data_IF_646671903773
#
_entry.id   IF_646671903773
#
_cell.length_a   1.000
_cell.length_b   1.000
_cell.length_c   1.000
_cell.angle_alpha   90.00
_cell.angle_beta   90.00
_cell.angle_gamma   90.00
#
_symmetry.space_group_name_H-M   'P 1'
#
loop_
_entity.id
_entity.type
_entity.pdbx_description
1 polymer ?
#
# COMPACT_ATOMS: atom_id res chain seq x y z
N UNK A 1 6.85 -39.29 2.75
CA UNK A 1 8.44 -38.24 2.53
C UNK A 1 8.25 -37.33 1.23
N UNK A 2 7.26 -37.79 0.11
CA UNK A 2 7.39 -36.88 -0.76
C UNK A 2 6.49 -35.52 -1.27
N UNK A 3 5.13 -35.86 -0.21
CA UNK A 3 4.40 -35.05 0.71
C UNK A 3 4.82 -33.87 1.15
N UNK A 4 5.94 -33.98 2.09
CA UNK A 4 6.40 -33.10 2.93
C UNK A 4 7.42 -32.36 2.42
N UNK A 5 8.14 -33.01 1.11
CA UNK A 5 9.07 -31.98 0.15
C UNK A 5 8.25 -30.86 -0.70
N UNK A 6 6.98 -31.49 -1.10
CA UNK A 6 6.38 -30.93 -2.23
C UNK A 6 5.53 -29.93 -1.50
N UNK A 7 5.58 -29.69 -0.18
CA UNK A 7 4.88 -28.73 0.66
C UNK A 7 5.67 -27.56 0.64
N UNK A 8 6.90 -28.04 1.50
CA UNK A 8 7.77 -26.94 1.81
C UNK A 8 8.09 -26.40 0.45
N UNK A 9 8.46 -27.06 -0.89
CA UNK A 9 9.15 -26.75 -2.08
C UNK A 9 7.94 -26.03 -2.34
N UNK A 10 6.75 -26.16 -2.09
CA UNK A 10 5.32 -24.77 -2.25
C UNK A 10 5.71 -23.33 -1.61
N UNK A 11 5.36 -23.80 -0.39
CA UNK A 11 6.04 -22.60 0.24
C UNK A 11 6.99 -22.06 -0.17
N UNK A 12 8.50 -22.52 0.13
CA UNK A 12 9.69 -21.51 -0.42
C UNK A 12 9.28 -21.22 -1.62
N UNK A 13 8.98 -21.80 -2.74
CA UNK A 13 8.79 -21.01 -4.01
C UNK A 13 7.90 -19.91 -3.77
N UNK A 14 6.71 -20.10 -2.97
CA UNK A 14 6.18 -19.00 -2.82
C UNK A 14 6.44 -17.87 -1.96
N UNK A 15 7.57 -17.80 -0.90
CA UNK A 15 8.04 -17.40 -0.42
C UNK A 15 8.67 -16.24 -1.21
N UNK A 16 9.88 -17.30 -2.11
CA UNK A 16 10.40 -16.58 -3.20
C UNK A 16 9.56 -15.50 -4.01
N UNK A 17 8.93 -15.86 -4.54
CA UNK A 17 7.69 -14.81 -5.19
C UNK A 17 7.44 -14.11 -4.61
N UNK A 18 7.37 -13.81 -3.12
CA UNK A 18 6.83 -12.89 -2.60
C UNK A 18 7.62 -11.50 -2.74
N UNK A 19 9.44 -12.41 -2.46
CA UNK A 19 10.24 -11.76 -2.32
C UNK A 19 11.37 -10.83 -3.23
N UNK A 20 10.45 -12.00 -4.69
CA UNK A 20 10.96 -11.04 -5.90
C UNK A 20 10.63 -9.90 -6.47
N UNK A 21 8.78 -10.39 -6.20
CA UNK A 21 8.04 -8.99 -6.34
C UNK A 21 8.64 -7.32 -5.52
N UNK A 22 9.08 -7.37 -4.51
CA UNK A 22 10.16 -6.34 -3.88
C UNK A 22 11.19 -5.67 -4.66
N UNK A 23 11.64 -6.73 -5.63
CA UNK A 23 12.97 -6.12 -6.78
C UNK A 23 12.46 -5.50 -8.29
N UNK A 24 10.87 -6.06 -8.35
CA UNK A 24 10.67 -5.83 -9.59
C UNK A 24 9.38 -4.26 -9.41
N UNK A 25 9.32 -3.90 -7.99
CA UNK A 25 8.08 -3.01 -7.89
C UNK A 25 8.86 -1.79 -7.47
N UNK A 26 10.14 -1.85 -7.37
CA UNK A 26 11.04 -1.28 -7.12
C UNK A 26 10.79 0.02 -8.11
N UNK A 27 10.46 0.24 -9.34
CA UNK A 27 10.58 1.19 -10.72
C UNK A 27 9.20 1.86 -10.66
N UNK A 28 8.51 1.76 -9.48
CA UNK A 28 7.52 2.37 -9.36
C UNK A 28 7.73 3.46 -8.61
N UNK A 29 9.06 3.77 -8.04
CA UNK A 29 9.24 4.12 -6.33
C UNK A 29 10.01 5.33 -7.04
N UNK A 30 9.90 5.84 -8.69
CA UNK A 30 11.18 7.31 -9.18
C UNK A 30 9.45 7.99 -9.47
N UNK A 31 9.85 9.12 -9.04
CA UNK A 31 8.85 10.35 -9.27
C UNK A 31 8.48 10.31 -10.86
N UNK A 32 7.05 9.96 -11.24
CA UNK A 32 7.31 9.88 -12.48
C UNK A 32 7.73 10.85 -13.79
N UNK A 33 8.49 10.19 -14.73
CA UNK A 33 9.25 10.93 -15.44
C UNK A 33 8.23 12.26 -15.97
N UNK A 34 8.56 13.18 -15.66
CA UNK A 34 8.27 14.86 -15.85
C UNK A 34 7.06 14.48 -17.00
N UNK A 35 6.02 14.75 -17.14
CA UNK A 35 4.97 14.48 -17.34
C UNK A 35 3.53 15.13 -16.82
N UNK A 36 3.34 16.55 -17.12
CA UNK A 36 1.93 17.15 -17.41
C UNK A 36 1.43 18.04 -16.81
N UNK A 37 1.86 19.16 -16.61
CA UNK A 37 1.26 20.78 -16.06
C UNK A 37 0.05 21.05 -14.96
N UNK A 38 -0.07 19.97 -14.29
CA UNK A 38 -1.47 19.98 -13.21
C UNK A 38 -0.69 19.18 -11.84
N UNK A 39 0.57 19.33 -11.97
CA UNK A 39 0.90 18.90 -10.31
C UNK A 39 0.86 19.88 -9.54
N UNK A 40 1.11 19.73 -7.97
CA UNK A 40 1.19 20.84 -6.80
C UNK A 40 2.39 19.84 -6.23
N UNK A 41 3.91 20.35 -6.93
CA UNK A 41 5.21 19.84 -6.32
C UNK A 41 5.74 20.62 -5.48
N UNK A 42 5.48 20.33 -3.90
CA UNK A 42 5.70 21.07 -3.43
C UNK A 42 7.24 20.60 -2.52
N UNK A 43 8.47 20.80 -2.63
CA UNK A 43 9.58 20.56 -2.33
C UNK A 43 10.24 22.33 -1.58
N UNK A 44 10.41 21.98 -0.11
CA UNK A 44 10.39 23.38 0.23
C UNK A 44 11.33 22.96 1.85
N UNK A 45 12.19 22.89 2.55
CA UNK A 45 12.91 22.76 3.14
C UNK A 45 13.76 21.62 3.61
N UNK A 46 15.22 21.16 3.31
CA UNK A 46 15.67 19.69 3.14
C UNK A 46 15.31 18.55 4.60
N UNK A 47 14.23 18.80 5.32
CA UNK A 47 13.79 18.16 6.20
C UNK A 47 12.77 16.96 6.18
N UNK A 48 11.91 18.07 4.90
CA UNK A 48 10.40 17.48 4.61
C UNK A 48 9.85 17.83 3.35
N UNK A 49 9.69 16.82 2.35
CA UNK A 49 8.70 16.76 1.16
C UNK A 49 7.46 16.04 0.84
N UNK A 50 6.41 16.96 0.23
CA UNK A 50 5.26 16.93 -0.12
C UNK A 50 5.01 16.38 -1.19
N UNK A 51 4.08 15.82 -1.72
CA UNK A 51 3.70 15.57 -3.50
C UNK A 51 2.22 15.45 -3.24
N UNK A 52 1.54 15.82 -3.84
CA UNK A 52 0.08 16.05 -4.34
C UNK A 52 -0.30 15.91 -5.59
N UNK A 53 -1.26 15.19 -6.14
CA UNK A 53 -1.32 15.12 -7.98
C UNK A 53 -2.61 16.35 -7.94
N UNK A 54 -3.58 15.95 -6.81
CA UNK A 54 -4.86 16.95 -7.18
C UNK A 54 -5.56 16.98 -6.09
N UNK A 55 -5.83 18.10 -5.07
CA UNK A 55 -6.74 18.62 -3.78
C UNK A 55 -7.90 19.00 -4.21
N UNK A 56 -9.02 18.35 -3.80
CA UNK A 56 -10.27 18.99 -4.16
C UNK A 56 -10.61 18.98 -2.41
N UNK A 57 -11.76 20.19 -2.56
CA UNK A 57 -12.66 20.76 -1.56
C UNK A 57 -13.71 20.24 -2.04
N UNK A 58 -14.78 19.37 -1.47
CA UNK A 58 -16.29 19.13 -1.34
C UNK A 58 -16.81 19.74 -0.47
N UNK A 59 -17.73 20.63 -0.92
CA UNK A 59 -18.17 21.72 0.08
C UNK A 59 -20.19 21.07 -0.14
N UNK A 60 -20.34 20.75 0.64
CA UNK A 60 -21.95 20.46 1.08
C UNK A 60 -22.88 21.86 1.64
N UNK A 61 -23.67 21.93 0.56
CA UNK A 61 -24.48 23.16 1.25
C UNK A 61 -26.13 23.07 0.79
N UNK A 62 -27.11 23.01 1.74
CA UNK A 62 -28.34 22.47 0.95
C UNK A 62 -28.32 21.08 0.65
N UNK A 63 -27.70 20.43 1.17
CA UNK A 63 -28.04 19.18 0.02
C UNK A 63 -27.18 18.84 -1.24
N UNK A 64 -26.86 19.84 -1.83
CA UNK A 64 -25.61 20.35 -2.97
C UNK A 64 -24.33 20.28 -2.76
N UNK A 65 -23.67 18.83 -3.30
CA UNK A 65 -21.83 19.12 -2.77
C UNK A 65 -21.52 19.74 -4.47
N UNK A 66 -20.74 20.59 -3.90
CA UNK A 66 -19.85 21.28 -5.60
C UNK A 66 -18.34 21.05 -4.82
N UNK A 67 -17.43 20.90 -5.83
CA UNK A 67 -16.29 20.11 -6.00
C UNK A 67 -15.36 21.46 -6.69
N UNK A 68 -14.30 22.00 -5.34
CA UNK A 68 -13.74 23.29 -5.94
C UNK A 68 -12.15 22.48 -5.68
N UNK A 69 -11.62 22.65 -6.52
CA UNK A 69 -9.90 21.99 -7.30
C UNK A 69 -9.15 23.21 -6.77
N UNK A 70 -8.44 22.97 -5.68
CA UNK A 70 -7.05 23.72 -5.29
C UNK A 70 -6.08 23.92 -6.73
N UNK A 71 -5.95 25.38 -7.29
CA UNK A 71 -4.85 25.54 -7.97
C UNK A 71 -3.24 25.31 -7.85
N UNK A 72 -2.51 24.60 -8.75
CA UNK A 72 -1.09 23.99 -8.27
C UNK A 72 0.00 24.58 -8.32
N UNK A 73 0.02 25.80 -8.77
CA UNK A 73 1.15 26.34 -9.32
C UNK A 73 1.34 28.14 -9.43
N UNK A 74 0.42 28.84 -8.53
CA UNK A 74 0.48 30.45 -8.92
C UNK A 74 0.12 31.11 -7.59
N UNK A 75 -0.03 30.77 -6.59
CA UNK A 75 -1.26 31.29 -5.25
C UNK A 75 -1.20 30.72 -3.99
N UNK A 76 0.08 29.77 -3.66
CA UNK A 76 0.35 29.13 -2.52
C UNK A 76 1.53 29.62 -1.96
N UNK A 77 1.46 29.71 -0.61
CA UNK A 77 2.96 29.45 0.11
C UNK A 77 3.11 28.50 0.98
N UNK A 78 4.07 28.14 0.54
CA UNK A 78 4.52 26.45 1.73
C UNK A 78 5.87 26.78 2.68
N UNK A 79 5.37 26.62 4.05
CA UNK A 79 6.26 26.31 4.81
C UNK A 79 6.26 25.24 5.60
N UNK A 80 7.81 24.88 6.04
CA UNK A 80 8.36 23.75 6.30
C UNK A 80 8.80 24.07 8.02
N UNK A 81 8.59 23.18 9.13
CA UNK A 81 9.38 23.50 10.43
C UNK A 81 10.01 22.27 10.54
N UNK A 82 10.96 21.57 10.54
CA UNK A 82 11.48 20.35 11.63
C UNK A 82 11.83 20.54 12.44
N UNK A 83 11.12 20.40 13.88
CA UNK A 83 11.88 21.24 15.24
C UNK A 83 12.81 19.69 15.55
N UNK A 84 13.60 20.01 16.21
CA UNK A 84 14.64 19.53 16.53
C UNK A 84 13.79 18.27 17.40
N UNK A 85 12.83 18.43 17.99
CA UNK A 85 12.58 17.47 19.79
C UNK A 85 11.34 16.44 18.76
N UNK A 86 11.70 16.02 17.54
CA UNK A 86 11.24 14.77 16.51
C UNK A 86 9.82 15.34 15.97
N UNK A 87 9.36 16.19 15.92
CA UNK A 87 8.40 17.08 15.36
C UNK A 87 8.17 17.90 14.10
N UNK A 88 7.20 17.92 13.27
CA UNK A 88 7.78 18.30 11.91
C UNK A 88 6.24 18.73 11.12
N UNK A 89 6.47 20.52 11.12
CA UNK A 89 5.08 20.67 10.96
C UNK A 89 4.82 21.19 9.38
N UNK A 90 4.15 21.20 8.49
CA UNK A 90 3.94 21.66 7.05
C UNK A 90 2.72 22.08 7.23
N UNK A 91 3.07 23.25 7.17
CA UNK A 91 1.27 24.28 6.34
C UNK A 91 1.71 25.25 4.96
N UNK A 92 0.57 25.19 4.56
CA UNK A 92 0.12 25.71 3.24
C UNK A 92 -0.67 26.35 3.26
N UNK A 93 -0.76 27.51 2.26
CA UNK A 93 -1.89 28.60 2.55
C UNK A 93 -1.77 29.51 0.98
N UNK A 94 -3.30 29.30 0.89
CA UNK A 94 -3.60 29.45 -0.84
C UNK A 94 -4.16 31.04 -0.06
N UNK A 95 -3.64 31.81 -1.17
CA UNK A 95 -4.76 33.21 -0.63
C UNK A 95 -5.37 33.80 -2.32
N UNK A 96 -5.44 33.15 -3.01
CA UNK A 96 -6.54 33.66 -3.76
C UNK A 96 -6.73 32.41 -4.87
N UNK A 97 -8.12 31.86 -4.61
CA UNK A 97 -8.54 30.73 -5.26
C UNK A 97 -9.76 31.23 -6.55
N UNK A 98 -8.83 30.94 -8.04
CA UNK A 98 -10.12 30.99 -8.89
C UNK A 98 -11.53 30.85 -8.38
N UNK A 99 -12.44 32.02 -9.09
CA UNK A 99 -13.86 31.91 -9.21
C UNK A 99 -14.31 30.68 -10.33
N UNK A 100 -15.46 29.69 -9.56
CA UNK A 100 -16.37 30.14 -8.16
C UNK A 100 -15.49 29.38 -7.43
N UNK A 101 -14.92 30.02 -6.19
CA UNK A 101 -14.83 29.74 -4.89
C UNK A 101 -15.69 29.56 -3.73
N UNK A 102 -15.80 29.02 -2.72
CA UNK A 102 -16.98 28.60 -1.50
C UNK A 102 -16.10 29.91 -0.67
N UNK A 103 -14.50 29.64 -0.71
CA UNK A 103 -13.88 30.34 0.20
C UNK A 103 -12.60 31.14 -0.45
N UNK A 104 -12.54 32.20 0.25
CA UNK A 104 -11.48 33.48 -0.42
C UNK A 104 -9.98 32.77 0.04
N UNK A 105 -9.79 32.46 1.07
CA UNK A 105 -8.43 32.21 1.45
C UNK A 105 -8.40 30.57 1.97
N UNK A 106 -7.61 29.70 1.84
CA UNK A 106 -7.56 28.13 2.83
C UNK A 106 -6.15 28.08 3.13
N UNK A 107 -5.92 27.46 4.54
CA UNK A 107 -4.91 27.41 4.96
C UNK A 107 -4.51 26.04 5.66
N UNK A 108 -3.90 25.09 5.23
CA UNK A 108 -3.88 23.50 5.60
C UNK A 108 -2.19 23.68 6.45
N UNK A 109 -2.53 22.86 7.76
CA UNK A 109 -1.46 22.27 8.60
C UNK A 109 -1.46 21.28 8.48
N UNK A 110 -0.63 20.61 8.48
CA UNK A 110 0.15 19.21 9.07
C UNK A 110 1.08 19.32 10.26
N UNK A 111 0.99 18.66 11.26
CA UNK A 111 1.93 18.40 12.10
C UNK A 111 2.12 16.62 12.77
N UNK A 112 3.03 16.48 11.95
CA UNK A 112 3.81 14.93 12.20
C UNK A 112 4.77 14.62 13.75
N UNK A 113 4.65 13.77 14.25
CA UNK A 113 5.48 13.09 15.45
C UNK A 113 6.38 11.90 15.04
N UNK A 114 7.40 12.41 15.18
CA UNK A 114 8.53 10.93 15.59
C UNK A 114 8.22 10.23 16.96
N UNK A 115 8.17 8.90 16.86
CA UNK A 115 7.67 8.53 18.25
C UNK A 115 9.79 7.91 18.29
N UNK A 116 9.46 7.38 20.04
CA UNK A 116 11.42 6.66 19.73
C UNK A 116 11.64 5.89 19.06
N UNK A 117 10.70 5.12 18.70
CA UNK A 117 11.07 4.03 17.70
C UNK A 117 11.24 3.96 16.21
N UNK A 118 12.43 5.28 15.83
CA UNK A 118 11.82 5.91 14.63
C UNK A 118 11.12 5.82 13.46
N UNK A 119 9.49 5.74 14.39
CA UNK A 119 8.14 5.48 13.40
C UNK A 119 7.85 6.90 13.81
N UNK A 120 7.39 7.59 12.57
CA UNK A 120 6.61 8.90 12.47
C UNK A 120 5.35 8.14 12.21
N UNK A 121 4.20 9.03 12.66
CA UNK A 121 2.50 9.36 12.37
C UNK A 121 2.70 10.60 12.54
N UNK A 122 0.97 11.21 11.47
CA UNK A 122 0.23 12.60 11.57
C UNK A 122 -0.42 12.63 12.96
N UNK A 123 0.29 13.26 14.05
CA UNK A 123 -0.70 13.50 14.75
C UNK A 123 -1.96 14.44 15.14
N UNK A 124 -1.87 15.20 13.93
CA UNK A 124 -3.08 16.01 13.51
C UNK A 124 -2.68 17.09 12.50
N UNK A 125 -4.24 17.09 12.03
CA UNK A 125 -4.29 17.72 10.56
C UNK A 125 -5.32 19.37 11.32
N UNK A 126 -4.96 20.13 10.94
CA UNK A 126 -5.54 21.58 11.01
C UNK A 126 -6.38 22.25 9.22
N UNK A 127 -7.18 22.85 8.78
CA UNK A 127 -7.87 23.55 7.65
C UNK A 127 -8.28 24.55 8.26
N UNK A 128 -7.56 26.09 7.64
CA UNK A 128 -8.39 27.16 8.22
C UNK A 128 -9.47 27.81 7.03
N UNK A 129 -10.26 28.13 6.90
CA UNK A 129 -10.85 28.09 5.77
C UNK A 129 -11.41 30.08 6.17
N UNK A 130 -11.19 30.77 5.31
CA UNK A 130 -11.17 32.23 5.59
C UNK A 130 -11.13 32.53 6.90
N UNK A 131 -9.94 32.01 7.17
CA UNK A 131 -9.42 32.25 8.54
C UNK A 131 -10.17 32.22 9.97
N UNK A 132 -11.16 31.32 9.85
CA UNK A 132 -11.59 30.02 10.56
C UNK A 132 -11.03 28.87 11.06
N UNK A 133 -10.24 28.45 12.07
CA UNK A 133 -9.64 26.66 11.92
C UNK A 133 -10.51 25.55 12.33
N UNK A 134 -10.09 24.91 11.72
CA UNK A 134 -11.21 23.66 12.11
C UNK A 134 -9.71 22.51 11.78
N UNK A 135 -10.58 21.17 12.57
CA UNK A 135 -9.80 20.75 13.15
C UNK A 135 -10.25 19.26 12.03
N UNK A 136 -8.75 18.69 11.25
CA UNK A 136 -9.17 17.40 10.22
C UNK A 136 -9.38 16.21 10.72
N UNK A 137 -10.17 15.38 10.71
CA UNK A 137 -10.44 13.91 11.07
C UNK A 137 -9.21 13.04 10.10
N UNK A 138 -7.86 13.21 10.26
CA UNK A 138 -7.07 12.48 9.61
C UNK A 138 -6.20 11.51 10.40
N UNK A 139 -6.01 10.04 10.01
CA UNK A 139 -5.35 9.61 10.88
C UNK A 139 -4.43 8.77 9.49
N UNK A 140 -2.86 8.78 10.19
CA UNK A 140 -2.24 8.11 9.09
C UNK A 140 -1.54 6.75 10.00
N UNK A 141 -1.40 5.79 9.22
CA UNK A 141 -0.64 4.69 9.77
C UNK A 141 1.16 5.53 10.19
N UNK A 142 1.41 4.33 11.49
CA UNK A 142 2.83 4.60 11.68
C UNK A 142 3.64 4.08 10.56
N UNK A 143 4.63 4.82 9.96
CA UNK A 143 5.52 4.52 9.06
C UNK A 143 7.44 4.86 9.72
N UNK A 144 7.67 4.01 8.94
CA UNK A 144 9.75 4.23 9.46
C UNK A 144 10.01 5.62 9.13
N UNK A 145 10.93 6.40 9.68
CA UNK A 145 11.61 8.02 9.67
C UNK A 145 12.17 8.20 8.35
N UNK A 146 12.76 6.49 8.16
CA UNK A 146 13.61 6.17 6.38
C UNK A 146 12.33 6.54 4.98
N UNK A 147 11.23 6.09 5.26
CA UNK A 147 9.97 5.48 4.41
C UNK A 147 9.10 6.80 4.57
N UNK A 148 8.84 7.59 3.59
CA UNK A 148 7.85 8.37 3.08
C UNK A 148 6.01 7.45 3.21
N UNK A 149 5.27 8.05 2.83
CA UNK A 149 3.83 7.60 3.02
C UNK A 149 3.13 8.15 1.59
N UNK A 150 2.75 6.82 0.64
CA UNK A 150 2.20 7.15 -0.34
C UNK A 150 0.58 6.79 -0.68
N UNK A 151 -0.07 7.72 -1.36
CA UNK A 151 -1.32 6.81 -1.42
C UNK A 151 -2.06 7.82 -3.12
N UNK A 152 -2.47 6.87 -3.32
CA UNK A 152 -3.19 7.16 -4.85
C UNK A 152 -4.36 7.99 -4.74
N UNK A 153 -5.63 6.99 -4.52
CA UNK A 153 -6.31 7.62 -3.84
C UNK A 153 -6.47 7.37 -2.36
N UNK A 154 -7.54 9.18 -1.32
CA UNK A 154 -7.20 8.84 -0.09
C UNK A 154 -9.04 8.74 -0.53
N UNK A 155 -9.49 8.32 1.20
CA UNK A 155 -10.92 8.68 1.42
C UNK A 155 -11.07 10.03 1.73
N UNK A 156 -12.13 10.49 1.36
CA UNK A 156 -12.94 12.17 1.43
C UNK A 156 -12.38 12.32 3.23
N UNK A 157 -11.82 12.61 3.68
CA UNK A 157 -11.27 13.70 5.11
C UNK A 157 -12.29 14.57 5.35
N UNK A 158 -13.13 14.25 6.79
CA UNK A 158 -14.54 15.33 6.93
C UNK A 158 -13.53 16.57 8.01
N UNK A 159 -14.02 17.73 7.69
CA UNK A 159 -13.53 18.62 8.64
C UNK A 159 -14.56 18.68 9.55
N UNK A 160 -14.34 18.70 10.58
CA UNK A 160 -14.91 18.44 12.24
C UNK A 160 -15.88 20.11 12.31
N UNK A 161 -16.83 19.89 12.64
CA UNK A 161 -17.39 21.35 12.97
C UNK A 161 -17.27 22.54 11.99
N UNK A 162 -17.07 22.27 10.67
CA UNK A 162 -17.38 23.16 9.20
C UNK A 162 -18.87 23.70 9.15
N UNK A 163 -19.13 24.79 9.04
CA UNK A 163 -20.68 25.05 8.46
C UNK A 163 -20.10 26.04 6.90
N UNK A 164 -20.59 25.41 5.61
CA UNK A 164 -21.28 24.41 5.36
C UNK A 164 -19.90 23.07 5.67
N UNK A 165 -20.73 21.72 5.67
CA UNK A 165 -19.75 20.39 5.59
C UNK A 165 -18.98 20.34 4.93
N UNK A 166 -17.89 20.67 4.81
CA UNK A 166 -16.66 20.37 3.74
C UNK A 166 -15.96 19.19 3.85
N UNK A 167 -15.40 18.50 3.20
CA UNK A 167 -14.11 17.24 2.85
C UNK A 167 -13.21 17.61 2.06
N UNK A 168 -11.95 17.13 2.47
CA UNK A 168 -11.14 17.36 1.70
C UNK A 168 -10.48 15.53 1.09
N UNK A 169 -10.48 16.15 -0.17
CA UNK A 169 -9.77 15.07 -0.83
C UNK A 169 -8.56 15.12 -1.43
N UNK A 170 -7.71 14.45 -1.43
CA UNK A 170 -6.61 13.92 -2.35
C UNK A 170 -5.90 12.78 -3.00
N UNK A 171 -5.87 13.84 -4.66
CA UNK A 171 -5.77 12.37 -5.10
C UNK A 171 -3.77 12.26 -5.33
N UNK A 172 -3.18 11.04 -5.40
CA UNK A 172 -1.58 11.19 -5.76
C UNK A 172 -0.83 11.45 -4.64
N UNK A 173 -1.51 11.30 -3.48
CA UNK A 173 -0.81 12.10 -2.22
C UNK A 173 0.54 11.23 -1.99
N UNK A 174 1.60 11.99 -1.53
CA UNK A 174 2.89 11.47 -1.27
C UNK A 174 3.33 12.18 -0.28
N UNK A 175 3.71 11.78 1.12
CA UNK A 175 4.46 13.13 2.32
C UNK A 175 5.88 12.17 2.54
N UNK A 176 6.85 12.61 3.37
CA UNK A 176 7.72 12.44 3.61
C UNK A 176 8.20 13.33 5.06
N UNK A 177 8.07 13.54 6.41
CA UNK A 177 8.01 14.45 6.88
C UNK A 177 9.49 14.33 7.43
N UNK A 178 9.61 13.55 7.73
CA UNK A 178 11.77 13.59 8.05
C UNK A 178 12.56 12.76 7.21
N UNK A 179 13.72 13.02 7.77
CA UNK A 179 15.13 12.29 6.77
C UNK A 179 14.85 12.33 4.82
N UNK A 180 14.62 13.66 4.60
CA UNK A 180 14.17 13.74 3.21
C UNK A 180 16.03 14.34 2.68
N UNK A 181 16.40 13.09 1.91
CA UNK A 181 17.90 13.35 1.51
C UNK A 181 17.94 14.17 0.06
N UNK A 182 18.57 14.79 -0.34
CA UNK A 182 18.76 15.42 -1.91
C UNK A 182 17.62 16.04 -2.67
N UNK A 183 16.30 16.12 -1.84
CA UNK A 183 15.16 16.61 -2.50
C UNK A 183 14.45 15.46 -3.14
N UNK A 184 15.19 14.22 -3.19
CA UNK A 184 14.33 12.90 -3.07
C UNK A 184 12.98 12.30 -2.25
N UNK A 185 12.56 12.02 -2.02
CA UNK A 185 11.80 10.41 -1.78
C UNK A 185 12.62 9.27 -1.23
N UNK A 186 12.84 9.08 -0.01
CA UNK A 186 13.31 7.55 0.11
C UNK A 186 12.29 6.53 -0.35
N UNK A 187 12.32 5.69 0.28
CA UNK A 187 11.67 4.60 0.27
C UNK A 187 9.88 4.87 0.56
N UNK A 188 8.67 4.00 0.07
CA UNK A 188 7.32 4.32 0.15
C UNK A 188 6.27 3.57 0.51
N UNK A 189 5.53 4.02 1.56
CA UNK A 189 4.72 3.02 2.42
C UNK A 189 3.03 3.35 1.60
N UNK A 190 3.12 2.24 0.87
CA UNK A 190 1.17 2.59 0.35
C UNK A 190 0.67 2.41 0.80
N UNK A 191 -0.69 3.50 0.98
CA UNK A 191 -1.76 3.30 1.58
C UNK A 191 -2.84 1.79 1.39
N UNK A 192 -2.27 0.77 0.64
CA UNK A 192 -3.47 0.08 0.32
C UNK A 192 -1.80 -1.08 0.70
N UNK A 193 -2.03 -2.26 1.92
CA UNK A 193 -1.48 -3.01 1.28
C UNK A 193 -1.09 -3.96 0.42
N UNK A 194 -0.08 -4.99 -0.29
CA UNK A 194 0.13 -5.35 -1.22
C UNK A 194 -1.24 -6.91 -1.06
N UNK A 195 -1.68 -7.18 -0.12
CA UNK A 195 -2.48 -8.31 -0.33
C UNK A 195 -3.56 -7.55 0.62
N UNK A 196 -4.75 -7.79 0.64
CA UNK A 196 -5.72 -7.81 1.04
C UNK A 196 -6.02 -9.45 1.91
N UNK A 197 -6.49 -8.62 2.91
CA UNK A 197 -6.93 -10.34 3.71
C UNK A 197 -7.99 -11.19 2.80
N UNK A 198 -8.72 -10.62 2.24
CA UNK A 198 -9.51 -11.23 1.50
C UNK A 198 -8.57 -12.49 0.04
N UNK A 199 -7.73 -11.76 -0.01
CA UNK A 199 -6.76 -12.49 -1.15
C UNK A 199 -5.78 -13.19 -0.33
N UNK A 200 -5.23 -13.20 0.82
CA UNK A 200 -4.55 -14.31 1.65
C UNK A 200 -5.78 -15.76 1.74
N UNK A 201 -6.83 -14.87 2.40
CA UNK A 201 -7.53 -16.19 2.67
C UNK A 201 -7.95 -17.19 1.71
N UNK A 202 -8.35 -16.49 0.71
CA UNK A 202 -8.69 -17.39 -0.71
C UNK A 202 -7.25 -17.81 -1.40
N UNK A 203 -6.36 -17.51 -1.75
CA UNK A 203 -4.91 -18.09 -1.50
C UNK A 203 -4.70 -19.22 -0.79
N UNK A 204 -4.92 -19.20 0.92
CA UNK A 204 -4.42 -20.11 1.44
C UNK A 204 -5.83 -21.64 1.35
N UNK A 205 -6.37 -21.25 0.89
CA UNK A 205 -7.78 -22.39 1.01
C UNK A 205 -7.19 -23.00 -0.72
N UNK A 206 -6.88 -22.60 -1.85
CA UNK A 206 -6.64 -22.76 -2.91
C UNK A 206 -5.21 -23.56 -2.60
N UNK A 207 -4.47 -22.91 -2.11
CA UNK A 207 -2.67 -23.64 -1.64
C UNK A 207 -3.26 -25.02 -1.07
N UNK A 208 -4.11 -25.12 -0.04
CA UNK A 208 -4.80 -26.56 0.47
C UNK A 208 -5.13 -27.20 -0.15
N UNK A 209 -5.92 -26.92 -1.15
CA UNK A 209 -7.03 -27.86 -1.99
C UNK A 209 -5.96 -28.32 -3.09
N UNK A 210 -5.13 -27.58 -3.28
CA UNK A 210 -4.02 -27.88 -4.02
C UNK A 210 -3.12 -29.21 -3.64
N UNK A 211 -2.87 -28.80 -2.25
CA UNK A 211 -2.15 -29.98 -1.49
C UNK A 211 -2.47 -31.78 -1.24
N UNK A 212 -4.19 -31.42 -1.35
CA UNK A 212 -4.94 -33.04 -1.06
C UNK A 212 -4.94 -33.17 -2.04
N UNK A 213 -5.51 -32.39 -3.93
CA UNK A 213 -5.45 -33.13 -4.89
C UNK A 213 -3.90 -33.63 -5.42
N UNK A 214 -2.94 -33.00 -4.98
CA UNK A 214 -1.61 -33.30 -5.72
C UNK A 214 -1.15 -34.74 -4.76
N UNK A 215 -1.99 -34.88 -3.53
CA UNK A 215 -1.58 -36.19 -3.18
C UNK A 215 -2.70 -36.95 -3.38
N UNK A 216 -3.87 -36.83 -3.61
CA UNK A 216 -4.82 -37.84 -4.23
C UNK A 216 -4.05 -38.30 -5.52
N UNK A 217 -3.53 -37.24 -6.30
CA UNK A 217 -3.32 -37.64 -7.73
C UNK A 217 -2.26 -38.41 -8.38
N UNK A 218 -1.18 -38.31 -6.54
CA UNK A 218 -0.10 -39.34 -6.32
C UNK A 218 -0.14 -39.97 -5.81
N UNK A 219 -1.33 -40.55 -5.01
CA UNK A 219 -1.69 -42.05 -5.17
C UNK A 219 -2.26 -42.79 -5.99
N UNK A 220 -3.09 -42.15 -7.18
CA UNK A 220 -3.64 -42.98 -8.53
C UNK A 220 -2.24 -43.65 -9.40
N UNK A 221 -1.06 -42.26 -9.86
CA UNK A 221 -0.71 -42.62 -10.16
C UNK A 221 0.24 -43.58 -9.78
N UNK A 222 0.59 -43.73 -8.47
CA UNK A 222 1.41 -45.04 -7.77
C UNK A 222 0.24 -46.47 -7.70
N UNK A 223 -0.77 -46.94 -8.64
CA UNK A 223 -1.99 -47.95 -8.53
C UNK A 223 -1.04 -49.06 -9.83
N UNK A 224 -0.52 -49.45 -8.99
CA UNK A 224 0.28 -50.98 -10.16
C UNK A 224 -0.63 -51.79 -10.60
N UNK A 225 -1.21 -51.84 -11.58
CA UNK A 225 -2.07 -52.75 -11.89
C UNK A 225 -1.31 -54.05 -11.92
N UNK A 226 -2.30 -54.69 -10.85
CA UNK A 226 -1.76 -56.00 -10.58
C UNK A 226 -1.81 -56.88 -11.87
N UNK A 227 -0.54 -57.60 -12.69
CA UNK A 227 -0.29 -58.12 -13.96
C UNK A 227 -0.57 -59.57 -13.37
N UNK A 228 -2.54 -59.31 -13.41
CA UNK A 228 -3.30 -60.63 -13.30
C UNK A 228 -3.21 -61.33 -14.24
N UNK A 229 -2.70 -62.48 -13.92
CA UNK A 229 -2.60 -63.72 -15.12
C UNK A 229 -1.44 -64.16 -16.67
N UNK A 230 -0.12 -64.69 -15.97
CA UNK A 230 0.58 -65.49 -16.58
C UNK A 230 1.55 -66.06 -16.41
N UNK A 231 1.41 -67.10 -15.04
CA UNK A 231 2.22 -68.33 -15.38
C UNK A 231 1.76 -69.11 -14.47
N UNK A 232 0.82 -70.43 -14.58
CA UNK A 232 0.20 -71.63 -14.45
C UNK A 232 1.36 -72.67 -15.00
N UNK A 233 2.26 -73.05 -15.30
CA UNK A 233 3.30 -73.77 -16.28
C UNK A 233 4.38 -74.04 -15.68
N UNK A 234 4.70 -74.60 -14.73
CA UNK A 234 5.16 -76.17 -14.85
C UNK A 234 5.94 -76.64 -13.38
N UNK A 235 4.76 -76.64 -12.73
CA UNK A 235 5.25 -77.87 -11.88
C UNK A 235 6.05 -78.94 -12.37
N UNK A 236 7.09 -79.26 -12.27
CA UNK A 236 8.17 -80.23 -12.95
C UNK A 236 8.13 -81.35 -11.78
N UNK A 237 7.03 -82.18 -12.39
CA UNK A 237 7.47 -83.57 -11.42
C UNK A 237 9.11 -84.07 -11.40
N UNK A 238 9.87 -84.11 -10.21
CA UNK A 238 10.82 -85.19 -10.36
C UNK A 238 10.46 -86.49 -9.86
N UNK A 239 10.12 -87.01 -11.37
CA UNK A 239 10.60 -88.68 -11.36
C UNK A 239 12.02 -88.89 -11.45
N UNK A 240 12.46 -88.88 -10.53
CA UNK A 240 13.96 -89.61 -10.79
C UNK A 240 14.33 -90.92 -9.98
N UNK A 241 13.91 -92.01 -10.79
CA UNK A 241 14.55 -93.12 -10.43
C UNK A 241 16.02 -93.14 -10.25
N UNK A 242 16.45 -93.93 -9.10
CA UNK A 242 17.42 -94.66 -8.86
C UNK A 242 17.08 -95.06 -7.36
N UNK A 243 16.82 -96.50 -6.91
CA UNK A 243 18.06 -97.57 -6.96
C UNK A 243 18.41 -97.77 -5.47
N UNK A 244 18.22 -98.82 -4.92
CA UNK A 244 18.71 -99.72 -3.93
C UNK A 244 17.70 -101.12 -3.86
#
# INVERSE_FOLDING_TARGET
>A
MYFLTILLLGVVSFLKILRAEDSGLSNFQRLPPKLIKDYTYFNVSGCSAFFAQKIELLVDKNGITSNFVLPPNQNHSSSSSCAVDGTSKLSFEWQSLPSPSHFKSVSMSFVFHLSNSDMWTLKAGRITLDGTAYNISLTLPYTPKSYGYKCTKMPAISVNGSTPSTRLLFTGLQVQPFDVVDGRFGDVNDCVGFFTPGIISNLLIVFLLLGIFSYGLSMVMGIQTNDAFDDPKSKMLQIGSTAD
#
